data_IF_238069558194
#
_entry.id   IF_238069558194
#
_cell.length_a   1.000
_cell.length_b   1.000
_cell.length_c   1.000
_cell.angle_alpha   90.00
_cell.angle_beta   90.00
_cell.angle_gamma   90.00
#
_symmetry.space_group_name_H-M   'P 1'
#
loop_
_entity.id
_entity.type
_entity.pdbx_description
1 polymer ?
#
# COMPACT_ATOMS: atom_id res chain seq x y z
N UNK A 1 21.50 -8.54 11.73
CA UNK A 1 21.00 -7.96 10.52
C UNK A 1 19.64 -8.91 10.34
N UNK A 2 18.83 -7.89 9.53
CA UNK A 2 17.62 -8.24 9.10
C UNK A 2 17.30 -8.37 7.73
N UNK A 3 17.31 -9.83 7.44
CA UNK A 3 17.39 -9.93 5.86
C UNK A 3 16.09 -9.89 5.33
N UNK A 4 15.52 -8.70 4.26
CA UNK A 4 13.69 -8.82 3.84
C UNK A 4 14.50 -10.17 2.71
N UNK A 5 14.64 -10.02 1.88
CA UNK A 5 15.44 -10.68 0.04
C UNK A 5 16.79 -10.95 0.25
N UNK A 6 16.52 -11.62 -0.74
CA UNK A 6 18.16 -11.91 -1.50
C UNK A 6 18.99 -10.58 -1.89
N UNK A 7 18.36 -9.12 -1.99
CA UNK A 7 19.20 -7.83 -2.18
C UNK A 7 18.72 -7.41 -1.33
N UNK A 8 18.00 -7.46 -0.46
CA UNK A 8 17.73 -6.24 0.77
C UNK A 8 18.19 -6.83 1.67
N UNK A 9 19.07 -5.90 2.98
CA UNK A 9 19.24 -6.50 4.34
C UNK A 9 19.48 -5.15 5.01
N UNK A 10 18.85 -5.50 5.93
CA UNK A 10 18.33 -4.05 7.21
C UNK A 10 19.92 -4.16 8.25
N UNK A 11 20.50 -3.23 8.27
CA UNK A 11 21.31 -3.12 9.44
C UNK A 11 20.99 -2.65 10.68
N UNK A 12 21.01 -3.33 11.77
CA UNK A 12 20.26 -3.09 12.81
C UNK A 12 20.66 -2.02 13.34
N UNK A 13 21.07 -1.24 13.37
CA UNK A 13 22.03 0.50 13.39
C UNK A 13 20.54 1.13 12.58
N UNK A 14 19.54 0.62 11.94
CA UNK A 14 18.28 1.19 11.59
C UNK A 14 17.13 0.91 12.01
N UNK A 15 17.55 -0.12 12.75
CA UNK A 15 15.89 -0.41 13.56
C UNK A 15 16.28 0.61 14.90
N UNK A 16 15.32 1.14 15.29
CA UNK A 16 15.25 1.43 16.59
C UNK A 16 14.22 0.42 17.33
N UNK A 17 14.82 0.24 18.35
CA UNK A 17 13.18 -0.81 19.49
C UNK A 17 13.27 -0.20 20.84
N UNK A 18 12.52 -0.26 21.44
CA UNK A 18 11.54 0.25 22.31
C UNK A 18 11.21 -0.89 23.49
N UNK A 19 11.67 -0.97 24.41
CA UNK A 19 10.69 -1.84 25.11
C UNK A 19 9.73 -1.16 26.03
N UNK A 20 8.61 -1.34 26.14
CA UNK A 20 6.95 -0.95 26.27
C UNK A 20 6.35 -2.54 27.49
N UNK A 21 5.71 -1.51 28.16
CA UNK A 21 4.96 -2.65 29.12
C UNK A 21 3.46 -3.08 28.38
N UNK A 22 3.56 -4.07 28.36
CA UNK A 22 1.94 -4.63 27.02
C UNK A 22 0.69 -3.95 28.35
N UNK A 23 -0.21 -3.48 27.29
CA UNK A 23 -1.27 -3.14 27.81
C UNK A 23 -2.40 -4.16 27.52
N UNK A 24 -3.43 -4.45 28.92
CA UNK A 24 -4.59 -5.13 28.65
C UNK A 24 -4.73 -5.64 30.37
N UNK A 25 -5.84 -6.35 30.42
CA UNK A 25 -6.54 -6.91 31.31
C UNK A 25 -5.36 -8.03 32.01
N UNK A 26 -4.72 -7.90 33.29
CA UNK A 26 -3.54 -9.13 33.43
C UNK A 26 -2.87 -8.82 34.89
N UNK A 27 -2.60 -9.70 35.99
CA UNK A 27 -2.02 -9.53 36.81
C UNK A 27 -0.45 -8.97 36.84
N UNK A 28 0.11 -9.14 38.17
CA UNK A 28 1.10 -8.65 38.37
C UNK A 28 2.46 -8.40 37.16
N UNK A 29 2.25 -9.66 36.40
CA UNK A 29 3.43 -9.02 35.57
C UNK A 29 3.28 -8.46 34.28
N UNK A 30 1.62 -8.40 33.93
CA UNK A 30 1.78 -7.37 33.07
C UNK A 30 2.06 -5.75 33.66
N UNK A 31 2.02 -5.60 34.42
CA UNK A 31 1.81 -4.31 35.07
C UNK A 31 3.51 -4.14 35.70
N UNK A 32 4.47 -4.90 35.52
CA UNK A 32 5.27 -4.85 36.20
C UNK A 32 6.69 -4.88 35.10
N UNK A 33 6.34 -5.96 34.04
CA UNK A 33 7.52 -6.64 32.95
C UNK A 33 7.23 -5.45 31.71
N UNK A 34 8.23 -4.75 31.29
CA UNK A 34 8.75 -4.65 30.03
C UNK A 34 8.52 -5.82 28.64
N UNK A 35 7.42 -6.43 28.11
CA UNK A 35 7.38 -7.50 27.56
C UNK A 35 6.69 -6.98 26.19
N UNK A 36 6.43 -5.82 25.76
CA UNK A 36 6.12 -5.35 24.35
C UNK A 36 6.98 -4.46 23.92
N UNK A 37 6.95 -4.95 22.54
CA UNK A 37 8.04 -4.08 21.90
C UNK A 37 7.23 -3.00 20.38
N UNK A 38 8.13 -1.86 20.91
CA UNK A 38 8.25 -1.06 20.07
C UNK A 38 9.19 -1.02 18.51
N UNK A 39 9.03 -1.15 17.15
CA UNK A 39 10.02 -1.40 16.43
C UNK A 39 10.11 0.08 15.94
N UNK A 40 10.69 0.85 15.61
CA UNK A 40 10.82 1.82 14.52
C UNK A 40 11.93 2.43 13.38
N UNK A 41 11.19 2.28 12.16
CA UNK A 41 12.23 1.96 11.38
C UNK A 41 11.85 3.82 10.20
N UNK A 42 12.69 4.20 9.94
CA UNK A 42 12.71 5.27 9.00
C UNK A 42 13.19 4.86 7.52
N UNK A 43 11.83 5.27 7.21
CA UNK A 43 11.73 4.90 5.69
C UNK A 43 11.89 5.65 4.77
N UNK A 44 12.44 6.56 4.92
CA UNK A 44 12.67 7.88 4.30
C UNK A 44 14.27 8.36 4.12
N UNK A 45 14.79 8.19 5.21
CA UNK A 45 16.35 8.27 4.90
C UNK A 45 17.03 6.81 5.62
N UNK A 46 16.30 6.12 4.74
CA UNK A 46 17.57 4.72 5.45
C UNK A 46 18.16 4.13 3.47
N UNK A 47 19.44 3.94 3.90
CA UNK A 47 20.43 3.94 2.45
C UNK A 47 20.06 2.44 1.90
N UNK A 48 19.93 1.74 2.93
CA UNK A 48 19.46 -0.25 2.43
C UNK A 48 18.55 -0.32 1.74
N UNK A 49 17.28 0.94 1.47
CA UNK A 49 16.57 0.77 0.32
C UNK A 49 16.58 1.43 -0.60
N UNK A 50 16.06 0.11 -2.11
CA UNK A 50 16.21 1.50 -3.05
C UNK A 50 14.84 2.44 -3.44
N UNK A 51 15.48 3.35 -4.28
CA UNK A 51 14.70 4.57 -3.92
C UNK A 51 12.79 3.98 -4.51
N UNK A 52 13.10 2.79 -5.75
CA UNK A 52 11.75 2.67 -6.23
C UNK A 52 10.59 1.97 -5.24
N UNK A 53 11.30 1.56 -4.01
CA UNK A 53 10.66 0.67 -2.80
C UNK A 53 10.86 1.77 -2.03
N UNK A 54 11.33 2.51 -2.03
CA UNK A 54 10.85 3.79 -0.71
C UNK A 54 9.84 4.38 -0.99
N UNK A 55 10.07 5.10 -2.39
CA UNK A 55 8.85 6.05 -2.78
C UNK A 55 7.20 4.90 -3.09
N UNK A 56 7.34 3.39 -3.11
CA UNK A 56 6.55 2.89 -2.46
C UNK A 56 5.96 2.57 -1.60
N UNK A 57 6.43 2.41 0.02
CA UNK A 57 6.36 2.52 1.18
C UNK A 57 5.75 3.92 1.38
N UNK A 58 6.33 5.00 1.05
CA UNK A 58 5.86 6.32 1.48
C UNK A 58 4.93 6.73 1.28
N UNK A 59 4.28 6.16 -0.13
CA UNK A 59 3.03 6.59 -0.70
C UNK A 59 1.60 5.26 -0.39
N UNK A 60 2.09 4.33 0.41
CA UNK A 60 1.06 3.42 1.02
C UNK A 60 0.20 4.57 2.19
N UNK A 61 -0.87 4.35 2.04
CA UNK A 61 -1.62 4.71 3.04
C UNK A 61 -1.92 4.00 4.29
N UNK A 62 -0.69 3.58 4.55
CA UNK A 62 -0.95 2.72 6.14
C UNK A 62 -0.39 3.85 7.20
N UNK A 63 -1.45 2.78 8.36
CA UNK A 63 -2.12 3.62 9.66
C UNK A 63 -0.81 3.69 10.80
N UNK A 64 0.51 2.40 10.04
CA UNK A 64 1.81 2.63 11.08
C UNK A 64 2.86 3.65 10.60
N UNK A 65 2.61 4.12 9.21
CA UNK A 65 3.79 4.99 8.92
C UNK A 65 3.14 6.21 9.30
N UNK A 66 4.27 7.16 9.96
CA UNK A 66 3.93 8.55 10.66
C UNK A 66 4.00 9.81 9.67
N UNK A 67 3.99 10.62 8.96
CA UNK A 67 4.08 11.84 8.08
C UNK A 67 5.63 12.14 8.19
N UNK A 68 6.30 11.71 9.18
CA UNK A 68 7.81 12.05 8.68
C UNK A 68 8.53 10.71 7.93
N UNK A 69 7.67 9.89 7.61
CA UNK A 69 8.33 8.77 6.52
C UNK A 69 8.89 8.03 7.75
N UNK A 70 8.11 7.75 9.08
CA UNK A 70 9.02 6.35 10.14
C UNK A 70 7.66 5.10 10.09
N UNK A 71 8.56 4.08 9.93
CA UNK A 71 7.49 2.80 10.58
C UNK A 71 7.56 2.65 11.48
N UNK A 72 6.28 2.38 12.25
CA UNK A 72 6.26 1.88 13.71
C UNK A 72 5.49 0.68 13.74
N UNK A 73 6.00 0.03 14.55
CA UNK A 73 5.29 -1.23 14.55
C UNK A 73 5.37 -1.79 16.31
N UNK A 74 4.28 -1.94 16.78
CA UNK A 74 4.17 -2.54 18.10
C UNK A 74 3.83 -3.91 18.15
N UNK A 75 4.53 -5.17 18.68
CA UNK A 75 4.47 -6.36 19.07
C UNK A 75 4.15 -6.53 20.76
N UNK A 76 3.04 -7.16 21.24
CA UNK A 76 2.68 -7.51 22.48
C UNK A 76 2.02 -8.59 22.19
N UNK A 77 2.15 -9.61 21.54
CA UNK A 77 1.48 -10.73 21.27
C UNK A 77 1.37 -12.40 22.40
N UNK A 78 2.89 -12.13 22.72
CA UNK A 78 3.13 -13.20 23.61
C UNK A 78 3.72 -12.77 25.17
N UNK A 79 4.27 -13.05 26.54
CA UNK A 79 4.38 -12.62 27.14
C UNK A 79 6.09 -12.17 27.71
N UNK A 80 6.66 -12.89 26.56
CA UNK A 80 8.15 -13.35 26.49
C UNK A 80 8.56 -11.63 25.63
N UNK A 81 9.34 -10.68 25.74
CA UNK A 81 9.65 -10.14 25.03
C UNK A 81 11.05 -10.18 23.97
N UNK A 82 11.57 -11.11 24.02
CA UNK A 82 12.24 -11.90 23.04
C UNK A 82 11.29 -12.33 21.74
N UNK A 83 10.27 -13.06 22.09
CA UNK A 83 9.40 -13.62 21.30
C UNK A 83 8.66 -12.24 20.58
N UNK A 84 8.13 -11.07 21.02
CA UNK A 84 7.64 -10.18 20.71
C UNK A 84 8.32 -9.64 19.61
N UNK A 85 10.08 -9.12 20.31
CA UNK A 85 11.18 -8.81 19.14
C UNK A 85 11.46 -9.40 18.02
N UNK A 86 11.17 -10.47 18.14
CA UNK A 86 10.89 -11.71 16.90
C UNK A 86 9.44 -11.07 16.21
N UNK A 87 8.49 -11.37 16.51
CA UNK A 87 7.53 -10.52 15.96
C UNK A 87 7.32 -9.68 15.06
N UNK A 88 8.19 -8.36 15.89
CA UNK A 88 7.75 -6.97 15.35
C UNK A 88 8.61 -7.22 13.98
N UNK A 89 9.80 -7.76 14.20
CA UNK A 89 11.24 -8.11 12.86
C UNK A 89 10.07 -8.86 12.03
N UNK A 90 9.61 -9.79 12.21
CA UNK A 90 9.11 -10.55 11.07
C UNK A 90 7.58 -9.70 10.36
N UNK A 91 7.05 -9.11 10.99
CA UNK A 91 6.10 -7.97 10.71
C UNK A 91 6.75 -6.75 9.72
N UNK A 92 7.46 -6.53 9.93
CA UNK A 92 8.18 -5.45 9.47
C UNK A 92 8.64 -5.75 7.83
N UNK A 93 9.53 -7.26 7.82
CA UNK A 93 9.80 -7.99 6.76
C UNK A 93 8.51 -8.52 5.80
N UNK A 94 7.37 -8.49 6.60
CA UNK A 94 6.12 -8.63 5.65
C UNK A 94 5.55 -7.25 4.97
N UNK A 95 5.57 -6.45 5.72
CA UNK A 95 5.55 -5.03 5.47
C UNK A 95 6.09 -4.64 4.05
N UNK A 96 7.55 -4.44 4.25
CA UNK A 96 8.42 -4.46 3.00
C UNK A 96 8.28 -4.92 1.98
N UNK A 97 8.24 -6.61 1.88
CA UNK A 97 7.93 -7.88 1.12
C UNK A 97 6.70 -7.20 0.69
N UNK A 98 5.80 -6.92 0.63
CA UNK A 98 4.36 -6.39 0.23
C UNK A 98 4.76 -5.72 -0.94
N UNK A 99 5.40 -4.58 -0.08
CA UNK A 99 6.13 -3.27 -0.92
C UNK A 99 6.69 -3.62 -2.19
N UNK A 100 7.33 -4.84 -2.32
CA UNK A 100 7.94 -5.20 -3.39
C UNK A 100 7.36 -5.85 -4.81
N UNK A 101 6.38 -6.19 -4.31
CA UNK A 101 4.91 -6.58 -5.35
C UNK A 101 4.43 -5.11 -6.36
N UNK A 102 5.02 -5.14 -7.49
CA UNK A 102 4.95 -4.11 -8.61
C UNK A 102 3.33 -4.62 -8.73
N UNK A 103 2.45 -3.60 -8.87
CA UNK A 103 0.91 -3.73 -9.31
C UNK A 103 1.29 -2.99 -11.17
N UNK A 104 1.11 -4.01 -11.59
CA UNK A 104 0.99 -4.05 -13.52
C UNK A 104 0.59 -2.88 -13.69
N UNK A 105 1.10 -1.88 -14.23
CA UNK A 105 0.39 -0.98 -14.96
C UNK A 105 -1.06 -1.15 -15.95
N UNK A 106 -2.08 -0.92 -15.24
CA UNK A 106 -3.29 -0.84 -16.32
C UNK A 106 -3.14 0.44 -17.72
N UNK A 107 -2.99 -1.17 -19.12
CA UNK A 107 -3.13 -0.46 -20.03
C UNK A 107 -4.42 -0.02 -20.52
N UNK A 108 -4.99 1.24 -20.46
CA UNK A 108 -5.99 1.29 -21.09
C UNK A 108 -6.48 0.52 -22.52
N UNK A 109 -7.95 -0.27 -22.32
CA UNK A 109 -8.38 -0.62 -23.41
C UNK A 109 -8.67 0.30 -24.54
N UNK A 110 -8.30 0.35 -25.90
CA UNK A 110 -9.79 0.98 -26.78
C UNK A 110 -11.01 0.57 -27.10
N UNK A 111 -11.81 1.19 -27.06
CA UNK A 111 -12.79 1.12 -27.60
C UNK A 111 -12.80 0.14 -28.67
N UNK A 112 -13.98 -0.92 -27.81
CA UNK A 112 -14.11 -2.45 -29.04
C UNK A 112 -14.88 -2.09 -30.62
N UNK A 113 -14.62 -2.98 -31.43
CA UNK A 113 -15.15 -2.83 -32.40
C UNK A 113 -16.37 -2.53 -32.75
N UNK A 114 -17.39 -3.40 -32.06
CA UNK A 114 -19.10 -3.37 -32.06
C UNK A 114 -19.48 -1.65 -31.50
N UNK A 115 -18.67 -1.58 -30.19
CA UNK A 115 -18.96 -0.13 -29.51
C UNK A 115 -18.43 1.24 -30.95
N UNK A 116 -17.52 0.46 -31.99
CA UNK A 116 -17.29 1.49 -32.97
C UNK A 116 -18.57 1.34 -34.17
N UNK A 117 -19.12 0.41 -34.34
CA UNK A 117 -20.03 0.00 -35.09
C UNK A 117 -21.43 0.15 -34.66
N UNK A 118 -22.18 0.41 -33.51
CA UNK A 118 -23.13 0.78 -32.97
C UNK A 118 -22.90 2.48 -32.63
N UNK A 119 -21.89 3.31 -32.17
CA UNK A 119 -21.58 4.58 -32.48
C UNK A 119 -22.11 4.87 -34.17
N UNK A 120 -21.71 4.41 -35.22
CA UNK A 120 -21.82 4.76 -36.29
C UNK A 120 -23.44 4.35 -36.95
N UNK A 121 -24.14 3.04 -36.34
CA UNK A 121 -24.92 2.81 -37.04
C UNK A 121 -26.52 3.79 -36.36
N UNK A 122 -25.90 4.54 -34.77
CA UNK A 122 -26.86 5.27 -34.28
C UNK A 122 -26.74 6.44 -34.61
N UNK A 123 -25.34 7.15 -35.10
CA UNK A 123 -25.16 8.34 -35.86
C UNK A 123 -26.28 8.21 -37.62
N UNK A 124 -25.71 7.09 -38.01
CA UNK A 124 -26.83 6.88 -39.43
C UNK A 124 -28.48 7.41 -39.19
N UNK A 125 -28.71 6.49 -37.99
CA UNK A 125 -29.94 6.24 -37.44
C UNK A 125 -30.82 7.76 -37.46
N UNK A 126 -29.71 8.51 -36.18
CA UNK A 126 -30.17 9.81 -36.33
C UNK A 126 -30.25 11.14 -37.65
N UNK A 127 -29.01 10.90 -38.44
CA UNK A 127 -29.19 11.95 -39.51
C UNK A 127 -30.90 10.98 -40.65
N UNK A 128 -30.97 10.16 -40.19
CA UNK A 128 -32.35 9.81 -41.26
C UNK A 128 -33.21 10.27 -40.57
N UNK A 129 -33.26 10.04 -39.02
CA UNK A 129 -34.52 10.86 -38.22
C UNK A 129 -34.73 12.10 -38.43
N UNK A 130 -33.58 12.78 -38.70
CA UNK A 130 -33.14 14.60 -38.73
C UNK A 130 -33.80 14.90 -39.92
N UNK A 131 -33.62 14.14 -40.82
CA UNK A 131 -34.32 14.42 -42.34
C UNK A 131 -35.62 13.96 -42.79
N UNK A 132 -36.02 13.49 -42.15
CA UNK A 132 -37.50 13.53 -42.05
C UNK A 132 -38.80 14.47 -40.94
N UNK A 133 -37.47 14.93 -40.33
CA UNK A 133 -37.96 16.40 -39.94
C UNK A 133 -37.38 17.73 -40.11
N UNK A 134 -36.94 17.32 -40.92
CA UNK A 134 -36.46 18.70 -41.98
C UNK A 134 -37.84 19.27 -42.57
N UNK A 135 -38.74 20.04 -42.53
CA UNK A 135 -39.75 20.58 -43.22
C UNK A 135 -39.25 21.10 -44.31
N UNK A 136 -39.30 20.99 -45.79
CA UNK A 136 -38.95 21.46 -47.19
C UNK A 136 -39.80 22.62 -47.26
N UNK A 137 -39.48 23.85 -46.57
CA UNK A 137 -39.85 25.11 -47.15
C UNK A 137 -39.93 25.55 -48.11
N UNK A 138 -39.60 25.02 -49.48
CA UNK A 138 -39.55 25.12 -50.78
C UNK A 138 -41.10 24.76 -51.55
N UNK A 139 -42.28 24.33 -50.40
CA UNK A 139 -43.28 23.92 -51.13
C UNK A 139 -44.20 24.57 -51.05
N UNK A 140 -44.12 25.85 -50.08
CA UNK A 140 -45.32 26.86 -49.90
C UNK A 140 -45.05 28.27 -51.10
#
# INVERSE_FOLDING_TARGET
MLTISRSIVLPETELTERFLRADGPGGQHVNRTESAVELRFDVAHSPSLPEPLRARLLARRDRRLTDDGVLVIQARRFRDQSRNREDARERLVEIIRGALIVPKARIATKPTRGSKERRLAGKQQRGKIKQTRSRDWSRE
#
